data_IF_839353534220
#
_entry.id   IF_839353534220
#
_cell.length_a   1.000
_cell.length_b   1.000
_cell.length_c   1.000
_cell.angle_alpha   90.00
_cell.angle_beta   90.00
_cell.angle_gamma   90.00
#
_symmetry.space_group_name_H-M   'P 1'
#
loop_
_entity.id
_entity.type
_entity.pdbx_description
1 polymer ?
#
# COMPACT_ATOMS: atom_id res chain seq x y z
N UNK A 1 -12.01 7.05 3.96
CA UNK A 1 -11.67 6.80 5.37
C UNK A 1 -9.85 6.46 4.70
N UNK A 2 -9.71 4.87 5.30
CA UNK A 2 -8.18 5.33 5.60
C UNK A 2 -7.30 5.51 4.14
N UNK A 3 -7.82 5.19 3.08
CA UNK A 3 -6.98 5.37 1.31
C UNK A 3 -6.90 7.05 1.67
N UNK A 4 -7.76 7.88 2.10
CA UNK A 4 -8.13 9.33 2.13
C UNK A 4 -7.00 9.66 3.25
N UNK A 5 -6.57 9.59 4.42
CA UNK A 5 -5.55 9.56 5.35
C UNK A 5 -4.00 9.28 4.61
N UNK A 6 -4.26 8.25 3.52
CA UNK A 6 -3.09 7.65 2.84
C UNK A 6 -2.34 8.95 1.44
N UNK A 7 -3.29 9.69 1.26
CA UNK A 7 -3.17 10.60 0.07
C UNK A 7 -2.24 11.67 0.27
N UNK A 8 -2.16 12.11 1.56
CA UNK A 8 -1.28 13.55 1.55
C UNK A 8 0.50 12.41 1.83
N UNK A 9 0.81 11.69 1.97
CA UNK A 9 2.03 10.90 2.10
C UNK A 9 2.29 10.60 1.07
N UNK A 10 1.29 9.86 0.31
CA UNK A 10 2.00 9.19 -0.72
C UNK A 10 2.09 10.76 -1.96
N UNK A 11 1.50 12.19 -1.51
CA UNK A 11 1.51 13.57 -2.12
C UNK A 11 3.25 13.66 -1.82
N UNK A 12 3.10 13.90 -0.31
CA UNK A 12 4.43 14.33 -0.04
C UNK A 12 5.92 13.85 -0.69
N UNK A 13 5.83 12.23 -0.72
CA UNK A 13 6.59 11.34 -1.90
C UNK A 13 6.31 11.81 -3.11
N UNK A 14 5.91 12.71 -3.69
CA UNK A 14 5.83 12.63 -4.86
C UNK A 14 5.33 11.32 -5.71
N UNK A 15 4.43 10.49 -5.05
CA UNK A 15 4.34 8.75 -5.82
C UNK A 15 2.59 9.01 -6.26
N UNK A 16 2.21 8.24 -6.76
CA UNK A 16 1.08 8.13 -6.98
C UNK A 16 0.44 6.87 -5.77
N UNK A 17 -0.65 6.98 -5.42
CA UNK A 17 -1.42 6.15 -4.11
C UNK A 17 -1.15 4.60 -5.05
N UNK A 18 -0.94 4.28 -5.58
CA UNK A 18 -0.64 2.90 -6.48
C UNK A 18 0.93 2.43 -5.70
N UNK A 19 2.12 3.59 -6.05
CA UNK A 19 2.99 3.93 -5.95
C UNK A 19 3.59 3.04 -4.31
N UNK A 20 3.11 4.55 -3.53
CA UNK A 20 3.34 4.02 -2.26
C UNK A 20 2.48 2.98 -1.92
N UNK A 21 1.41 2.17 -2.21
CA UNK A 21 1.27 1.12 -2.19
C UNK A 21 2.51 -0.24 -2.64
N UNK A 22 2.70 0.13 -3.55
CA UNK A 22 3.91 -0.97 -3.66
C UNK A 22 5.24 -0.82 -3.15
N UNK A 23 5.43 0.14 -2.55
CA UNK A 23 6.38 0.78 -1.60
C UNK A 23 6.46 -0.27 -0.17
N UNK A 24 4.90 -0.22 0.02
CA UNK A 24 4.38 -0.64 1.28
C UNK A 24 4.63 -2.12 1.28
N UNK A 25 4.60 -2.74 -0.27
CA UNK A 25 4.15 -4.16 0.30
C UNK A 25 5.72 -4.86 -0.09
N UNK A 26 6.29 -4.25 -1.18
CA UNK A 26 8.19 -4.48 -1.08
C UNK A 26 8.88 -4.17 -0.43
N UNK A 27 8.65 -2.95 1.17
CA UNK A 27 9.36 -2.97 2.11
C UNK A 27 10.16 -3.89 2.16
N UNK A 28 9.25 -5.35 2.50
CA UNK A 28 9.19 -6.34 3.39
C UNK A 28 10.18 -7.17 2.85
N UNK A 29 11.49 -7.99 3.27
CA UNK A 29 12.51 -8.68 2.91
C UNK A 29 12.24 -10.44 2.11
N UNK A 30 10.68 -10.54 2.92
CA UNK A 30 9.89 -12.02 2.90
C UNK A 30 9.17 -11.94 1.32
N UNK A 31 8.71 -10.68 1.02
CA UNK A 31 8.33 -10.14 -0.23
C UNK A 31 9.06 -10.77 -1.21
N UNK A 32 9.09 -11.23 -2.09
CA UNK A 32 10.28 -11.67 -3.25
C UNK A 32 9.53 -11.05 -4.73
N UNK A 33 7.85 -10.45 -4.70
CA UNK A 33 7.77 -9.97 -5.91
C UNK A 33 6.42 -9.11 -5.32
N UNK A 34 5.58 -8.25 -6.16
CA UNK A 34 4.39 -7.44 -6.47
C UNK A 34 3.75 -7.92 -7.69
N UNK A 35 3.01 -8.20 -7.31
CA UNK A 35 1.84 -8.80 -8.40
C UNK A 35 0.99 -7.70 -8.70
N UNK A 36 1.51 -7.22 -10.18
CA UNK A 36 0.74 -6.03 -10.51
C UNK A 36 -0.39 -5.97 -11.82
N UNK A 37 -1.43 -5.70 -11.22
CA UNK A 37 -2.76 -5.77 -13.05
C UNK A 37 -3.16 -4.52 -12.83
N UNK A 38 -2.72 -4.51 -14.91
CA UNK A 38 -2.68 -2.86 -15.24
C UNK A 38 -3.39 -3.47 -16.93
N UNK A 39 -4.20 -2.35 -17.21
CA UNK A 39 -5.81 -2.06 -17.86
C UNK A 39 -5.03 -1.49 -19.47
N UNK A 40 -3.55 -0.44 -19.01
CA UNK A 40 -3.21 -0.08 -20.41
C UNK A 40 -1.74 0.28 -20.14
N UNK A 41 -1.32 0.99 -21.05
CA UNK A 41 0.44 0.88 -20.78
C UNK A 41 0.81 2.08 -20.05
N UNK A 42 -0.20 3.15 -19.84
CA UNK A 42 0.14 4.57 -18.82
C UNK A 42 0.38 3.78 -17.27
N UNK A 43 -0.67 3.48 -16.81
CA UNK A 43 -0.98 2.51 -15.49
C UNK A 43 -0.07 1.95 -15.33
N UNK A 44 0.54 0.91 -16.60
CA UNK A 44 1.80 0.21 -16.29
C UNK A 44 2.96 1.23 -15.99
N UNK A 45 3.22 2.13 -16.90
CA UNK A 45 4.42 3.45 -16.65
C UNK A 45 3.93 4.11 -14.75
N UNK A 46 2.76 4.18 -14.95
CA UNK A 46 2.51 4.41 -13.18
C UNK A 46 3.55 3.86 -12.36
N UNK A 47 2.92 2.54 -12.68
CA UNK A 47 2.78 1.16 -11.23
C UNK A 47 4.50 1.44 -11.16
N UNK A 48 5.38 1.50 -12.60
CA UNK A 48 6.41 1.28 -12.12
C UNK A 48 7.03 2.55 -12.24
N UNK A 49 7.14 3.52 -11.64
CA UNK A 49 7.83 4.70 -11.46
C UNK A 49 7.90 4.60 -10.16
N UNK A 50 7.39 4.00 -9.27
CA UNK A 50 7.01 3.21 -7.89
C UNK A 50 9.31 3.10 -7.15
N UNK A 51 9.66 2.87 -8.31
CA UNK A 51 11.20 2.75 -8.64
C UNK A 51 11.83 3.47 -8.09
N UNK A 52 11.13 5.07 -8.79
CA UNK A 52 12.79 6.43 -8.25
C UNK A 52 11.72 6.22 -6.33
N UNK A 53 11.57 5.84 -5.50
CA UNK A 53 11.31 6.37 -4.43
C UNK A 53 10.84 5.25 -3.92
N UNK A 54 11.52 4.18 -3.60
CA UNK A 54 11.09 2.52 -3.28
C UNK A 54 11.11 2.68 -1.63
N UNK A 55 12.07 3.01 -1.09
CA UNK A 55 12.02 2.71 0.41
C UNK A 55 11.35 4.32 1.02
N UNK A 56 11.23 3.45 2.62
CA UNK A 56 10.12 4.13 3.00
C UNK A 56 11.22 4.05 4.28
N UNK A 57 11.01 5.34 4.65
CA UNK A 57 11.86 5.96 5.91
C UNK A 57 10.87 5.79 7.08
N UNK A 58 11.75 5.04 8.51
CA UNK A 58 10.51 4.88 9.93
C UNK A 58 9.75 5.79 9.59
N UNK A 59 9.44 6.87 9.81
CA UNK A 59 8.36 8.09 10.28
C UNK A 59 6.94 7.92 9.67
N UNK A 60 7.90 7.46 8.16
CA UNK A 60 6.67 7.05 7.05
C UNK A 60 6.22 5.36 7.23
N UNK A 61 6.60 4.44 8.17
CA UNK A 61 6.19 3.70 8.57
C UNK A 61 5.24 3.59 9.22
N UNK A 62 5.60 4.23 10.10
CA UNK A 62 4.10 4.48 11.51
C UNK A 62 3.46 5.61 11.06
N UNK A 63 3.99 6.77 10.41
CA UNK A 63 2.67 7.19 10.18
C UNK A 63 1.36 5.96 9.47
N UNK A 64 1.96 5.33 8.01
CA UNK A 64 1.17 4.23 7.69
C UNK A 64 0.59 3.33 8.48
N UNK A 65 1.20 2.71 9.43
CA UNK A 65 0.75 1.99 10.44
C UNK A 65 -0.39 2.69 10.75
N UNK A 66 -0.21 3.99 12.00
CA UNK A 66 -1.53 4.31 12.46
C UNK A 66 -2.71 4.76 12.03
N UNK A 67 -2.63 4.60 10.74
CA UNK A 67 -3.89 4.87 9.40
C UNK A 67 -4.05 3.25 9.61
N UNK A 68 -2.97 2.27 9.33
CA UNK A 68 -4.24 1.12 8.83
C UNK A 68 -4.25 0.05 9.71
N UNK A 69 -4.14 0.65 11.27
CA UNK A 69 -4.60 -0.23 12.36
C UNK A 69 -5.58 -0.49 12.83
N UNK A 70 -6.33 0.41 12.73
CA UNK A 70 -7.55 0.27 12.97
C UNK A 70 -8.42 -0.60 11.58
N UNK A 71 -8.17 -0.18 10.57
CA UNK A 71 -9.06 -1.02 9.74
C UNK A 71 -8.60 -2.82 9.29
N UNK A 72 -7.30 -2.74 9.33
CA UNK A 72 -7.10 -4.07 9.68
C UNK A 72 -7.68 -5.22 10.96
N UNK A 73 -8.28 -4.49 12.07
CA UNK A 73 -9.56 -5.09 13.00
C UNK A 73 -10.26 -6.03 12.01
N UNK A 74 -10.78 -4.71 10.97
CA UNK A 74 -12.46 -4.80 10.50
C UNK A 74 -12.29 -6.02 9.49
N UNK A 75 -11.06 -5.97 8.56
CA UNK A 75 -11.02 -7.44 7.66
C UNK A 75 -10.85 -8.34 8.33
N UNK A 76 -10.87 -8.81 9.49
CA UNK A 76 -10.95 -9.93 10.26
C UNK A 76 -12.85 -10.47 10.45
N UNK A 77 -13.51 -9.95 9.54
CA UNK A 77 -15.14 -10.62 10.32
C UNK A 77 -14.79 -12.05 10.81
N UNK A 78 -14.95 -12.56 11.58
CA UNK A 78 -15.47 -13.60 12.77
C UNK A 78 -16.39 -14.23 11.25
N UNK A 79 -15.67 -15.70 10.57
CA UNK A 79 -16.40 -16.59 10.10
C UNK A 79 -17.73 -16.41 10.24
N UNK A 80 -19.05 -16.27 9.41
CA UNK A 80 -20.03 -15.89 9.97
C UNK A 80 -20.93 -17.17 8.99
N UNK A 81 -20.81 -18.36 9.20
CA UNK A 81 -21.41 -19.27 8.40
C UNK A 81 -20.66 -20.78 7.73
N UNK A 82 -19.71 -21.13 7.78
CA UNK A 82 -18.79 -21.94 7.06
C UNK A 82 -17.65 -23.18 8.35
N UNK A 83 -17.99 -22.76 9.48
CA UNK A 83 -17.75 -23.04 11.18
C UNK A 83 -19.25 -23.64 11.61
N UNK A 84 -19.98 -24.58 10.94
CA UNK A 84 -21.18 -25.48 11.52
C UNK A 84 -20.27 -26.71 12.00
#
# INVERSE_FOLDING_TARGET
DAVDRLRPIARERGQSMVQLALSWVLRRREVTSALIGVRNLEQLKDNLGVINNLELEAPEIAAIEKIVKPVLMDLHPKPSGWLR
#
